data_IF_714881686790
#
_entry.id   IF_714881686790
#
_cell.length_a   1.000
_cell.length_b   1.000
_cell.length_c   1.000
_cell.angle_alpha   90.00
_cell.angle_beta   90.00
_cell.angle_gamma   90.00
#
_symmetry.space_group_name_H-M   'P 1'
#
loop_
_entity.id
_entity.type
_entity.pdbx_description
1 polymer ?
#
# COMPACT_ATOMS: atom_id res chain seq x y z
N UNK A 1 14.49 21.87 -6.93
CA UNK A 1 13.26 21.71 -7.65
C UNK A 1 12.05 21.04 -7.21
N UNK A 2 10.48 21.31 -7.50
CA UNK A 2 10.01 20.80 -6.84
C UNK A 2 9.44 19.43 -6.94
N UNK A 3 8.82 18.17 -6.09
CA UNK A 3 8.48 16.96 -6.40
C UNK A 3 7.39 17.16 -6.11
N UNK A 4 6.65 15.79 -6.89
CA UNK A 4 5.06 15.57 -6.20
C UNK A 4 5.73 14.70 -4.69
N UNK A 5 4.64 14.45 -4.06
CA UNK A 5 4.71 13.74 -2.74
C UNK A 5 3.54 13.41 -1.90
N UNK A 6 3.20 12.40 -1.40
CA UNK A 6 2.43 11.96 -0.22
C UNK A 6 3.19 11.88 1.14
N UNK A 7 2.18 12.44 1.80
CA UNK A 7 2.89 12.53 3.33
C UNK A 7 1.92 10.79 3.94
N UNK A 8 2.80 10.21 4.20
CA UNK A 8 2.82 8.89 4.81
C UNK A 8 2.31 9.16 6.57
N UNK A 9 3.56 9.62 6.86
CA UNK A 9 3.31 9.86 8.31
C UNK A 9 3.96 10.91 8.89
N UNK A 10 3.44 11.20 9.91
CA UNK A 10 4.33 12.59 11.01
C UNK A 10 4.04 12.33 12.38
N UNK A 11 5.08 13.06 13.06
CA UNK A 11 5.62 12.73 14.23
C UNK A 11 6.29 13.95 14.77
N UNK A 12 5.92 14.31 16.07
CA UNK A 12 6.38 15.17 16.96
C UNK A 12 8.28 14.81 17.01
N UNK A 13 8.37 16.16 16.69
CA UNK A 13 9.99 16.10 16.88
C UNK A 13 10.39 17.44 17.52
N UNK A 14 11.13 17.63 18.17
CA UNK A 14 11.85 18.55 19.48
C UNK A 14 10.50 19.46 19.85
N UNK A 15 10.25 20.68 20.03
CA UNK A 15 9.81 21.45 20.67
C UNK A 15 8.47 21.64 19.46
N UNK A 16 8.69 22.44 18.47
CA UNK A 16 8.13 23.00 17.26
C UNK A 16 7.95 22.13 15.84
N UNK A 17 8.60 21.24 15.39
CA UNK A 17 9.14 20.82 14.19
C UNK A 17 8.38 18.95 14.47
N UNK A 18 8.41 18.66 13.10
CA UNK A 18 7.90 17.27 13.00
C UNK A 18 8.67 16.33 11.93
N UNK A 19 9.24 15.28 12.45
CA UNK A 19 9.14 14.72 11.65
C UNK A 19 8.24 13.97 10.24
N UNK A 20 8.45 14.45 9.04
CA UNK A 20 7.16 13.98 7.94
C UNK A 20 7.98 12.82 6.97
N UNK A 21 7.23 11.37 6.98
CA UNK A 21 7.57 10.52 6.18
C UNK A 21 6.83 10.27 5.08
N UNK A 22 7.81 11.27 4.03
CA UNK A 22 7.11 11.16 2.54
C UNK A 22 7.37 10.11 1.87
N UNK A 23 6.79 9.60 0.85
CA UNK A 23 6.93 9.48 -0.70
C UNK A 23 6.55 9.95 -1.54
N UNK A 24 7.76 9.88 -2.41
CA UNK A 24 7.86 10.74 -3.48
C UNK A 24 8.15 9.83 -4.70
N UNK A 25 7.99 10.32 -5.69
CA UNK A 25 8.03 9.61 -7.28
C UNK A 25 9.02 9.57 -7.65
N UNK A 26 10.29 10.51 -7.72
CA UNK A 26 11.73 10.36 -8.05
C UNK A 26 12.23 10.10 -7.31
N UNK A 27 12.25 9.97 -6.15
CA UNK A 27 13.43 9.53 -4.77
C UNK A 27 12.90 9.08 -3.97
N UNK A 28 11.29 8.07 -3.81
CA UNK A 28 11.18 7.36 -3.03
C UNK A 28 10.84 7.67 -1.82
N UNK A 29 10.47 7.01 -0.79
CA UNK A 29 10.31 7.43 0.81
C UNK A 29 11.31 7.67 1.58
N UNK A 30 11.37 8.93 2.54
CA UNK A 30 12.29 9.33 3.39
C UNK A 30 11.96 10.06 4.07
N UNK A 31 12.48 10.34 5.02
CA UNK A 31 11.96 11.33 6.60
C UNK A 31 12.75 12.39 5.90
N UNK A 32 11.87 13.60 6.31
CA UNK A 32 11.82 15.16 6.35
C UNK A 32 11.48 15.85 7.69
N UNK A 33 12.64 16.62 8.06
CA UNK A 33 12.45 17.79 9.28
C UNK A 33 11.90 18.70 8.84
N UNK A 34 10.14 19.25 9.06
CA UNK A 34 9.72 19.96 8.68
C UNK A 34 9.86 21.42 9.90
N UNK A 35 10.87 21.84 10.07
CA UNK A 35 11.21 23.08 11.30
C UNK A 35 10.14 23.57 11.54
N UNK A 36 9.38 24.60 12.85
CA UNK A 36 8.76 25.11 12.79
C UNK A 36 7.14 25.05 12.76
N UNK A 37 7.02 23.42 12.27
CA UNK A 37 5.57 23.00 11.40
C UNK A 37 4.48 22.87 12.51
N UNK A 38 4.70 23.29 13.97
CA UNK A 38 3.64 23.03 14.62
C UNK A 38 3.38 24.35 15.66
N UNK A 39 4.21 25.35 15.37
CA UNK A 39 4.33 26.34 15.87
C UNK A 39 2.60 26.82 15.43
N UNK A 40 1.89 28.00 16.85
CA UNK A 40 0.56 28.17 16.52
C UNK A 40 0.23 28.65 15.32
N UNK A 41 0.85 29.71 15.22
CA UNK A 41 1.30 30.79 13.58
C UNK A 41 1.82 29.45 12.52
N UNK A 42 1.92 28.35 12.58
CA UNK A 42 2.86 28.21 11.17
C UNK A 42 1.74 27.22 9.84
N UNK A 43 2.29 28.29 8.76
CA UNK A 43 1.57 27.71 7.55
C UNK A 43 1.34 26.34 7.24
N UNK A 44 2.16 25.71 7.79
CA UNK A 44 2.37 24.04 7.59
C UNK A 44 1.70 23.56 8.10
N UNK A 45 0.82 24.11 9.38
CA UNK A 45 -0.25 23.23 10.39
C UNK A 45 -1.44 23.02 9.43
N UNK A 46 -1.63 21.75 9.26
CA UNK A 46 -2.54 20.91 8.60
C UNK A 46 -2.49 20.61 6.69
N UNK A 47 -1.20 21.13 6.65
CA UNK A 47 -0.79 20.50 5.49
C UNK A 47 -0.01 19.40 5.47
N UNK A 48 1.13 19.21 6.41
CA UNK A 48 1.72 17.86 6.32
C UNK A 48 0.68 17.06 7.23
N UNK A 49 -0.38 16.69 6.16
CA UNK A 49 -0.89 15.54 7.08
C UNK A 49 -1.34 13.99 6.41
N UNK A 50 -1.82 13.20 6.63
CA UNK A 50 -1.41 11.40 5.63
C UNK A 50 -2.38 12.20 4.44
N UNK A 51 -2.25 11.27 3.32
CA UNK A 51 -2.85 11.12 1.84
C UNK A 51 -2.83 12.66 1.38
N UNK A 52 -2.38 14.02 1.92
CA UNK A 52 -2.18 15.11 1.40
C UNK A 52 -0.97 15.08 -0.01
N UNK A 53 -1.54 15.04 -1.38
CA UNK A 53 -0.49 15.31 -1.95
C UNK A 53 0.25 16.67 -2.21
N UNK A 54 0.91 16.89 -1.75
CA UNK A 54 2.26 17.95 -1.98
C UNK A 54 3.07 17.96 -3.24
N UNK A 55 3.85 19.20 -3.30
CA UNK A 55 5.05 19.55 -4.22
C UNK A 55 5.70 20.10 -3.37
N UNK A 56 6.44 19.64 -3.44
CA UNK A 56 7.84 19.62 -2.06
C UNK A 56 9.17 19.58 -2.48
N UNK A 57 9.90 20.28 -1.37
CA UNK A 57 11.34 20.35 -2.05
C UNK A 57 12.41 20.63 -0.76
N UNK A 58 13.40 20.00 -0.42
CA UNK A 58 13.91 19.61 0.28
C UNK A 58 15.87 20.22 -0.17
N UNK A 59 16.42 20.16 1.23
CA UNK A 59 18.04 20.17 1.27
C UNK A 59 18.38 19.14 2.51
N UNK A 60 19.58 18.93 2.10
CA UNK A 60 20.86 17.46 3.31
C UNK A 60 20.72 16.89 2.28
N UNK A 61 22.08 15.94 2.33
CA UNK A 61 22.42 14.64 1.85
C UNK A 61 22.46 13.49 2.46
N UNK A 62 22.15 13.81 3.84
CA UNK A 62 21.86 12.74 4.60
C UNK A 62 20.28 12.17 4.66
N UNK A 63 20.46 10.96 5.35
CA UNK A 63 19.31 10.42 5.68
C UNK A 63 17.87 11.04 5.74
N UNK A 64 18.07 12.16 6.52
CA UNK A 64 17.24 13.24 7.85
C UNK A 64 17.60 14.31 6.86
N UNK A 65 16.63 15.00 5.54
CA UNK A 65 16.78 15.67 4.98
C UNK A 65 15.55 16.95 5.69
N UNK A 66 15.80 18.58 5.49
CA UNK A 66 15.15 19.15 5.97
C UNK A 66 14.58 19.72 4.59
N UNK A 67 13.00 19.90 5.01
CA UNK A 67 11.90 20.22 4.44
C UNK A 67 12.59 22.01 4.07
N UNK A 68 12.50 22.61 2.50
CA UNK A 68 12.90 23.61 2.36
C UNK A 68 11.54 24.20 1.59
N UNK A 69 10.72 24.05 1.12
CA UNK A 69 9.53 24.48 0.11
C UNK A 69 8.45 23.52 0.18
N UNK A 70 7.39 23.81 -0.14
CA UNK A 70 6.23 22.77 0.53
C UNK A 70 4.67 23.86 -0.13
N UNK A 71 4.53 23.00 -1.47
CA UNK A 71 2.87 23.44 -2.01
C UNK A 71 1.85 23.16 -1.96
N UNK A 72 0.90 23.02 -1.77
CA UNK A 72 -0.48 22.18 -1.77
C UNK A 72 -1.06 22.35 -2.68
N UNK A 73 -1.33 21.70 -4.09
CA UNK A 73 -2.13 21.85 -4.80
C UNK A 73 -3.57 22.01 -4.36
N UNK A 74 -4.55 22.27 -4.91
CA UNK A 74 -6.08 23.04 -3.89
C UNK A 74 -6.67 21.85 -3.57
N UNK A 75 -6.56 20.78 -3.79
CA UNK A 75 -7.07 19.35 -3.83
C UNK A 75 -6.70 18.33 -2.68
N UNK A 76 -6.90 18.56 -1.21
CA UNK A 76 -6.37 17.56 -0.49
C UNK A 76 -7.24 16.11 -0.41
N UNK A 77 -6.78 14.80 -0.71
CA UNK A 77 -7.79 13.83 -0.52
C UNK A 77 -8.07 13.71 0.93
N UNK A 78 -10.09 14.04 1.10
CA UNK A 78 -10.26 13.56 1.91
C UNK A 78 -10.76 12.09 2.28
N UNK A 79 -10.08 11.55 3.18
CA UNK A 79 -11.00 10.00 3.38
C UNK A 79 -11.12 10.10 4.73
N UNK A 80 -13.03 9.93 4.87
CA UNK A 80 -13.91 9.90 6.44
C UNK A 80 -14.33 8.37 6.58
N UNK A 81 -14.64 7.92 7.37
CA UNK A 81 -15.20 6.93 7.97
C UNK A 81 -14.50 5.83 7.94
N UNK A 82 -15.05 4.47 7.18
CA UNK A 82 -13.39 3.86 7.62
C UNK A 82 -12.95 3.76 6.31
N UNK A 83 -13.22 4.59 5.22
CA UNK A 83 -11.74 4.74 4.24
C UNK A 83 -10.43 5.46 5.00
N UNK A 84 -10.83 5.89 5.85
CA UNK A 84 -9.59 6.24 6.66
C UNK A 84 -8.46 5.04 7.19
N UNK A 85 -8.97 4.26 7.36
CA UNK A 85 -8.31 2.77 7.63
C UNK A 85 -7.55 2.26 6.84
N UNK A 86 -8.54 2.28 5.34
CA UNK A 86 -7.88 2.16 3.94
C UNK A 86 -6.66 2.56 3.73
N UNK A 87 -6.45 3.69 3.43
CA UNK A 87 -5.46 5.16 3.49
C UNK A 87 -4.49 4.47 4.44
N UNK A 88 -4.74 4.72 6.00
CA UNK A 88 -3.50 4.06 7.07
C UNK A 88 -3.39 2.79 6.42
N UNK A 89 -3.83 2.14 5.94
CA UNK A 89 -3.29 0.05 5.52
C UNK A 89 -1.98 0.57 4.15
N UNK A 90 -3.07 1.39 3.45
CA UNK A 90 -1.83 1.73 1.99
C UNK A 90 -0.53 2.41 2.26
N UNK A 91 -0.44 3.20 3.25
CA UNK A 91 0.57 4.30 4.18
C UNK A 91 1.56 3.17 5.01
N UNK A 92 1.21 2.00 5.71
CA UNK A 92 1.52 0.64 6.25
C UNK A 92 2.40 0.00 5.45
N UNK A 93 1.71 -0.19 4.20
CA UNK A 93 2.19 -1.46 3.18
C UNK A 93 3.43 -0.25 2.65
N UNK A 94 3.29 0.70 2.17
CA UNK A 94 4.50 1.91 1.39
C UNK A 94 5.30 1.77 2.88
N UNK A 95 5.20 2.19 3.88
CA UNK A 95 6.46 2.20 4.88
C UNK A 95 7.21 1.22 5.18
N UNK A 96 6.61 0.22 5.38
CA UNK A 96 7.22 -1.07 5.99
C UNK A 96 7.95 -2.21 4.81
N UNK A 97 7.70 -2.03 3.65
CA UNK A 97 7.66 -2.73 2.22
C UNK A 97 8.56 -1.61 1.26
N UNK A 98 8.72 -0.75 1.06
CA UNK A 98 9.79 -0.17 0.50
C UNK A 98 10.55 0.19 0.67
N UNK A 99 11.87 0.01 0.22
CA UNK A 99 12.97 0.53 0.59
C UNK A 99 13.33 2.24 0.52
N UNK A 100 14.11 2.62 1.77
CA UNK A 100 13.74 4.11 1.38
C UNK A 100 14.95 4.38 0.30
N UNK A 101 14.80 5.53 -0.02
CA UNK A 101 16.09 6.53 -1.31
C UNK A 101 15.46 5.75 -2.19
N UNK A 102 14.53 4.50 -2.60
CA UNK A 102 14.87 4.13 -3.70
C UNK A 102 13.30 4.51 -4.27
N UNK A 103 13.67 4.81 -5.93
CA UNK A 103 12.25 5.31 -6.73
C UNK A 103 11.65 3.49 -6.90
N UNK A 104 10.00 3.73 -6.39
CA UNK A 104 8.90 3.30 -7.07
C UNK A 104 7.79 3.61 -7.85
N UNK A 105 8.76 4.37 -8.72
CA UNK A 105 7.21 5.59 -9.18
C UNK A 105 5.90 4.71 -10.08
N UNK A 106 5.82 3.52 -10.43
CA UNK A 106 4.87 2.62 -10.68
C UNK A 106 3.60 2.83 -9.56
N UNK A 107 4.71 2.57 -8.44
CA UNK A 107 3.95 2.26 -7.08
C UNK A 107 3.40 3.59 -6.46
N UNK A 108 3.78 4.51 -6.42
CA UNK A 108 3.26 5.72 -6.16
C UNK A 108 2.24 6.74 -7.61
N UNK A 109 2.34 5.72 -8.95
CA UNK A 109 1.30 6.43 -9.37
C UNK A 109 -0.43 5.36 -8.62
N UNK A 110 0.20 4.04 -8.28
CA UNK A 110 -0.63 3.11 -8.05
C UNK A 110 -1.42 3.55 -6.71
N UNK A 111 -0.34 3.60 -5.39
CA UNK A 111 -0.85 4.44 -4.41
C UNK A 111 -1.92 5.73 -4.41
N UNK A 112 -1.40 6.99 -5.68
CA UNK A 112 -2.33 7.98 -6.06
C UNK A 112 -3.62 7.87 -6.51
N UNK A 113 -3.69 6.63 -7.22
CA UNK A 113 -4.77 5.88 -7.73
C UNK A 113 -5.84 5.32 -7.05
N UNK A 114 -5.47 4.80 -5.88
CA UNK A 114 -5.88 4.03 -5.10
C UNK A 114 -6.34 5.08 -4.12
N UNK A 115 -5.85 5.99 -3.29
CA UNK A 115 -6.11 7.24 -2.63
C UNK A 115 -7.58 7.92 -3.19
N UNK A 116 -7.41 8.08 -4.28
CA UNK A 116 -8.52 8.73 -5.55
C UNK A 116 -9.79 8.05 -5.14
N UNK A 117 -9.65 6.93 -5.98
CA UNK A 117 -10.95 6.09 -5.87
C UNK A 117 -11.15 5.77 -3.99
N UNK A 118 -10.80 5.81 -2.51
CA UNK A 118 -11.40 5.72 -1.81
C UNK A 118 -12.01 6.55 -1.67
N UNK A 119 -11.28 8.25 -1.99
CA UNK A 119 -12.13 9.37 -1.84
C UNK A 119 -13.14 9.76 -2.48
N UNK A 120 -13.20 9.13 -3.90
CA UNK A 120 -14.41 9.17 -4.59
C UNK A 120 -15.38 8.26 -4.56
N UNK A 121 -15.56 7.56 -3.07
CA UNK A 121 -16.09 7.24 -2.80
C UNK A 121 -16.46 5.05 -3.51
N UNK A 122 -15.40 4.81 -3.86
CA UNK A 122 -15.80 3.14 -4.69
C UNK A 122 -15.74 2.55 -3.57
N UNK A 123 -16.04 1.20 -3.59
CA UNK A 123 -15.64 -0.06 -3.05
C UNK A 123 -14.42 -0.17 -2.48
N UNK A 124 -13.77 -0.34 -1.35
CA UNK A 124 -12.31 -0.41 -0.61
C UNK A 124 -11.69 -1.26 -1.45
N UNK A 125 -12.28 -2.88 -1.94
CA UNK A 125 -12.21 -3.90 -1.90
C UNK A 125 -11.21 -3.39 -3.20
N UNK A 126 -11.37 -2.97 -4.53
CA UNK A 126 -10.79 -3.48 -5.78
C UNK A 126 -9.77 -2.34 -5.50
N UNK A 127 -9.44 -0.89 -5.41
CA UNK A 127 -8.61 -0.43 -5.31
C UNK A 127 -7.47 -0.74 -4.46
N UNK A 128 -7.68 -1.19 -3.42
CA UNK A 128 -7.17 -1.98 -2.23
C UNK A 128 -6.33 -3.44 -3.72
N UNK A 129 -6.40 -4.19 -3.70
CA UNK A 129 -6.02 -5.27 -4.63
C UNK A 129 -5.05 -4.55 -6.14
N UNK A 130 -6.08 -4.46 -6.76
CA UNK A 130 -4.76 -3.84 -7.32
C UNK A 130 -3.37 -2.77 -6.70
N UNK A 131 -3.60 -1.98 -5.94
CA UNK A 131 -2.06 -1.67 -5.43
C UNK A 131 -1.66 -3.17 -4.69
N UNK A 132 -1.81 -3.54 -3.87
CA UNK A 132 -1.50 -4.50 -3.58
C UNK A 132 -0.88 -5.46 -4.64
N UNK A 133 -1.19 -5.77 -5.19
CA UNK A 133 -0.81 -6.95 -6.49
C UNK A 133 0.44 -5.97 -7.21
N UNK A 134 0.15 -4.94 -7.62
CA UNK A 134 1.64 -4.21 -8.30
C UNK A 134 2.66 -3.51 -6.95
N UNK A 135 1.90 -3.83 -5.99
CA UNK A 135 3.14 -3.61 -4.87
C UNK A 135 4.23 -4.98 -4.79
N UNK A 136 3.14 -5.95 -5.16
CA UNK A 136 4.21 -7.51 -5.14
C UNK A 136 5.03 -7.77 -6.10
N UNK A 137 4.42 -6.89 -7.52
CA UNK A 137 5.38 -7.53 -8.45
C UNK A 137 6.50 -6.38 -8.25
N UNK A 138 6.27 -4.95 -7.79
CA UNK A 138 7.66 -3.77 -7.73
C UNK A 138 8.23 -4.80 -7.01
N UNK A 139 8.10 -5.33 -5.56
CA UNK A 139 8.87 -6.01 -4.50
C UNK A 139 9.62 -6.81 -5.34
N UNK A 140 9.21 -7.63 -6.55
CA UNK A 140 10.05 -8.68 -6.97
C UNK A 140 9.91 -9.89 -6.69
N UNK A 141 8.35 -9.60 -6.41
CA UNK A 141 7.52 -11.28 -5.97
C UNK A 141 6.95 -11.41 -7.16
N UNK A 142 7.72 -11.79 -8.32
CA UNK A 142 6.85 -12.64 -9.48
C UNK A 142 6.43 -13.95 -9.29
N UNK A 143 5.07 -13.66 -8.80
CA UNK A 143 4.53 -15.06 -9.14
C UNK A 143 3.53 -15.59 -10.33
N UNK A 144 3.84 -16.38 -10.79
CA UNK A 144 3.30 -16.84 -12.37
C UNK A 144 1.76 -17.35 -11.52
N UNK A 145 0.92 -16.73 -12.82
CA UNK A 145 -0.56 -17.11 -12.73
C UNK A 145 -1.37 -17.59 -13.60
N UNK A 146 -0.56 -18.65 -14.53
CA UNK A 146 -0.26 -18.90 -16.51
C UNK A 146 -0.33 -20.37 -15.95
N UNK A 147 0.86 -20.18 -15.39
CA UNK A 147 1.66 -21.53 -15.19
C UNK A 147 1.86 -22.42 -13.82
N UNK A 148 1.65 -23.35 -14.17
CA UNK A 148 2.42 -24.17 -12.70
C UNK A 148 3.47 -23.90 -12.27
N UNK A 149 3.78 -24.13 -11.22
CA UNK A 149 5.28 -23.93 -10.98
C UNK A 149 6.52 -25.37 -10.46
N UNK A 150 5.45 -26.55 -11.13
CA UNK A 150 6.31 -27.32 -10.45
C UNK A 150 6.36 -28.23 -11.88
N UNK A 151 5.72 -28.03 -12.64
CA UNK A 151 5.85 -28.46 -13.86
C UNK A 151 5.59 -27.77 -15.44
N UNK A 152 5.38 -26.33 -14.88
CA UNK A 152 5.74 -25.96 -15.65
C UNK A 152 4.29 -25.52 -17.07
N UNK A 153 2.96 -26.81 -15.98
CA UNK A 153 2.61 -26.76 -16.95
C UNK A 153 0.88 -25.88 -17.27
N UNK A 154 -0.14 -25.33 -17.92
CA UNK A 154 -0.58 -24.25 -18.17
C UNK A 154 -2.26 -24.04 -16.86
N UNK A 155 -2.27 -23.12 -16.38
CA UNK A 155 -3.21 -23.60 -15.12
C UNK A 155 -4.31 -23.70 -15.79
N UNK A 156 -5.17 -24.97 -15.01
CA UNK A 156 -6.32 -25.15 -16.14
C UNK A 156 -8.01 -24.68 -15.30
N UNK A 157 -8.67 -23.58 -15.21
CA UNK A 157 -9.81 -23.03 -14.48
C UNK A 157 -10.45 -23.73 -13.88
N UNK A 158 -10.56 -25.11 -13.76
CA UNK A 158 -11.66 -26.12 -13.39
C UNK A 158 -10.50 -27.00 -11.48
N UNK A 159 -9.51 -26.76 -12.42
CA UNK A 159 -8.43 -27.25 -10.90
C UNK A 159 -8.23 -26.34 -9.81
N UNK A 160 -8.12 -26.87 -8.99
CA UNK A 160 -7.22 -26.21 -7.88
C UNK A 160 -5.29 -26.25 -7.66
N UNK A 161 -5.22 -25.23 -7.23
CA UNK A 161 -4.02 -25.40 -6.70
C UNK A 161 -3.76 -24.35 -5.43
N UNK A 162 -2.40 -25.02 -5.25
CA UNK A 162 -1.92 -24.90 -3.98
C UNK A 162 -0.97 -24.04 -3.58
N UNK A 163 -1.16 -22.40 -2.70
CA UNK A 163 0.15 -21.58 -2.99
C UNK A 163 1.22 -22.20 -2.00
N UNK A 164 2.23 -22.01 -2.46
CA UNK A 164 3.51 -22.57 -1.76
C UNK A 164 4.14 -20.91 -2.22
N UNK A 165 4.82 -20.47 -1.06
CA UNK A 165 5.76 -19.24 -1.06
C UNK A 165 6.64 -19.30 -1.85
N UNK A 166 7.77 -20.44 -2.10
CA UNK A 166 8.78 -19.94 -2.32
C UNK A 166 8.56 -20.89 -4.34
N UNK A 167 7.64 -21.24 -3.95
CA UNK A 167 7.47 -22.31 -5.81
C UNK A 167 6.92 -21.38 -6.43
N UNK A 168 5.15 -21.29 -5.75
CA UNK A 168 4.24 -20.83 -6.81
C UNK A 168 2.95 -21.42 -6.17
N UNK A 169 2.29 -21.58 -8.30
CA UNK A 169 1.09 -22.49 -7.90
C UNK A 169 1.32 -23.79 -7.85
N UNK A 170 0.92 -24.78 -7.45
CA UNK A 170 1.61 -26.28 -7.77
C UNK A 170 -0.55 -26.95 -7.53
N UNK A 171 -0.54 -27.71 -8.53
CA UNK A 171 -1.70 -28.59 -8.77
C UNK A 171 -1.83 -29.04 -7.62
N UNK A 172 -3.04 -29.18 -7.37
CA UNK A 172 -3.46 -29.96 -5.87
C UNK A 172 -4.81 -30.31 -5.62
N UNK A 173 -5.13 -31.55 -5.13
CA UNK A 173 -6.68 -31.55 -4.74
C UNK A 173 -7.70 -31.40 -3.11
N UNK A 174 -5.91 -30.90 -2.33
CA UNK A 174 -6.06 -30.73 -0.86
C UNK A 174 -4.50 -29.88 -0.52
N UNK A 175 -5.04 -28.58 0.04
CA UNK A 175 -3.86 -28.42 0.90
C UNK A 175 -3.75 -28.58 2.60
N UNK A 176 -2.59 -28.87 3.23
CA UNK A 176 -2.92 -28.49 4.87
C UNK A 176 -3.47 -27.28 5.47
N UNK A 177 -3.40 -26.24 4.57
CA UNK A 177 -4.45 -25.21 4.93
C UNK A 177 -5.22 -24.99 3.81
N UNK A 178 -6.79 -24.42 4.37
CA UNK A 178 -7.60 -24.39 2.99
C UNK A 178 -7.63 -22.57 2.51
N UNK A 179 -6.45 -22.19 3.00
CA UNK A 179 -6.55 -21.00 2.64
C UNK A 179 -5.81 -20.65 1.81
N UNK A 180 -4.41 -21.51 1.71
CA UNK A 180 -3.33 -21.57 0.50
C UNK A 180 -4.13 -22.47 -0.72
N UNK A 181 -5.54 -22.91 -0.69
CA UNK A 181 -6.10 -23.23 -2.37
C UNK A 181 -6.44 -22.16 -2.76
N UNK A 182 -6.34 -22.25 -4.15
CA UNK A 182 -6.79 -21.30 -5.16
C UNK A 182 -7.63 -21.85 -6.55
N UNK A 183 -9.00 -21.83 -6.95
CA UNK A 183 -9.06 -21.90 -8.25
C UNK A 183 -8.39 -21.47 -9.40
N UNK A 184 -8.06 -22.56 -10.16
CA UNK A 184 -7.16 -22.28 -11.43
C UNK A 184 -7.93 -20.61 -12.29
N UNK A 185 -9.61 -20.94 -11.97
CA UNK A 185 -10.17 -19.29 -12.88
C UNK A 185 -9.47 -18.29 -12.04
N UNK A 186 -9.47 -18.42 -10.80
CA UNK A 186 -8.96 -17.24 -9.83
C UNK A 186 -8.01 -16.96 -10.42
N UNK A 187 -6.93 -17.78 -10.73
CA UNK A 187 -5.59 -17.14 -10.96
C UNK A 187 -5.20 -16.90 -12.35
N UNK A 188 -5.77 -17.26 -13.32
CA UNK A 188 -5.99 -16.68 -14.71
C UNK A 188 -6.73 -14.94 -14.62
N UNK A 189 -7.79 -15.26 -13.91
CA UNK A 189 -8.38 -13.85 -13.68
C UNK A 189 -7.32 -13.02 -13.24
N UNK A 190 -6.56 -13.26 -12.46
CA UNK A 190 -5.49 -12.29 -11.49
C UNK A 190 -4.30 -12.18 -12.76
N UNK A 191 -4.15 -13.16 -13.30
CA UNK A 191 -3.34 -12.83 -14.20
C UNK A 191 -3.71 -11.63 -15.30
N UNK A 192 -4.87 -11.63 -16.09
CA UNK A 192 -5.62 -10.31 -16.29
C UNK A 192 -5.85 -9.40 -15.66
N UNK A 193 -5.32 -9.42 -14.37
CA UNK A 193 -5.54 -7.96 -13.85
C UNK A 193 -7.18 -7.91 -13.51
N UNK A 194 -8.17 -8.48 -13.18
CA UNK A 194 -9.54 -8.83 -13.17
C UNK A 194 -10.01 -8.80 -11.68
N UNK A 195 -10.49 -8.32 -11.34
CA UNK A 195 -11.00 -8.30 -9.89
C UNK A 195 -12.48 -8.02 -9.96
N UNK A 196 -13.26 -8.23 -10.87
CA UNK A 196 -14.70 -7.90 -10.55
C UNK A 196 -15.74 -8.69 -10.13
N UNK A 197 -15.93 -9.88 -9.19
CA UNK A 197 -16.50 -10.72 -8.84
C UNK A 197 -16.29 -10.19 -7.14
N UNK A 198 -17.27 -10.60 -6.60
CA UNK A 198 -16.73 -10.57 -5.14
C UNK A 198 -16.27 -12.14 -4.86
N UNK A 199 -16.26 -13.24 -5.18
CA UNK A 199 -15.58 -14.18 -4.77
C UNK A 199 -13.90 -14.16 -5.43
N UNK A 200 -13.64 -13.38 -6.43
CA UNK A 200 -12.52 -13.29 -7.09
C UNK A 200 -11.60 -11.97 -6.30
N UNK A 201 -12.57 -11.39 -5.56
CA UNK A 201 -12.05 -10.46 -4.67
C UNK A 201 -11.56 -11.03 -3.35
N UNK A 202 -12.58 -11.72 -2.86
CA UNK A 202 -12.77 -12.42 -2.22
C UNK A 202 -10.72 -13.38 -1.99
N UNK A 203 -10.61 -14.09 -2.99
CA UNK A 203 -9.22 -14.33 -3.39
C UNK A 203 -7.97 -13.64 -3.32
N UNK A 204 -8.19 -12.85 -3.90
CA UNK A 204 -7.26 -11.68 -4.16
C UNK A 204 -6.73 -11.47 -3.11
N UNK A 205 -7.53 -11.06 -2.08
CA UNK A 205 -7.92 -10.79 -0.55
C UNK A 205 -6.81 -11.82 0.21
N UNK A 206 -7.09 -12.75 -0.17
CA UNK A 206 -6.44 -14.09 0.69
C UNK A 206 -5.16 -14.57 0.19
N UNK A 207 -5.15 -14.56 -1.35
CA UNK A 207 -3.43 -14.43 -1.47
C UNK A 207 -2.59 -13.30 -1.50
N UNK A 208 -3.17 -11.76 -1.71
CA UNK A 208 -1.99 -11.05 -0.97
C UNK A 208 -2.13 -10.52 0.24
N UNK A 209 -2.71 -11.40 1.65
CA UNK A 209 -2.33 -12.11 2.63
C UNK A 209 -0.86 -12.92 2.86
N UNK A 210 -1.10 -13.98 1.62
CA UNK A 210 -0.41 -14.77 2.14
C UNK A 210 0.84 -14.38 1.66
N UNK A 211 1.20 -13.50 0.56
CA UNK A 211 2.21 -12.99 -0.17
C UNK A 211 3.09 -12.07 0.67
N UNK A 212 2.29 -11.04 1.17
CA UNK A 212 3.40 -10.07 2.01
C UNK A 212 2.92 -10.10 3.36
N UNK A 213 2.55 -11.25 4.06
CA UNK A 213 3.23 -11.68 5.35
C UNK A 213 4.60 -12.06 5.33
N UNK A 214 5.29 -12.54 4.49
CA UNK A 214 6.83 -12.71 4.69
C UNK A 214 7.58 -11.51 4.93
N UNK A 215 6.97 -10.21 3.92
CA UNK A 215 7.85 -9.33 3.87
C UNK A 215 7.19 -8.35 5.46
N UNK A 216 5.94 -8.63 5.89
CA UNK A 216 5.49 -7.69 6.76
C UNK A 216 6.15 -8.31 8.23
N UNK A 217 6.80 -9.65 8.31
CA UNK A 217 7.43 -10.53 9.15
C UNK A 217 6.31 -10.44 10.25
N UNK A 218 6.56 -10.16 11.90
CA UNK A 218 5.53 -10.37 13.36
C UNK A 218 5.06 -9.19 13.48
N UNK A 219 4.73 -8.02 12.44
CA UNK A 219 4.56 -6.88 12.07
C UNK A 219 2.75 -6.63 12.10
N UNK A 220 2.11 -6.44 13.38
CA UNK A 220 0.86 -5.79 12.98
C UNK A 220 0.69 -5.00 12.79
N UNK A 221 -0.61 -4.66 11.57
CA UNK A 221 -0.76 -3.50 10.87
C UNK A 221 -1.86 -2.95 11.71
N UNK A 222 -1.06 -1.17 12.22
CA UNK A 222 -2.23 -0.53 13.32
C UNK A 222 -3.52 -0.02 12.44
N UNK A 223 -3.73 0.44 11.41
CA UNK A 223 -4.91 0.44 10.78
C UNK A 223 -5.74 -0.52 10.75
N UNK A 224 -5.71 -2.18 10.75
CA UNK A 224 -6.36 -2.85 10.92
C UNK A 224 -6.64 -3.21 12.41
N UNK A 225 -5.97 -3.00 13.17
CA UNK A 225 -6.37 -2.86 15.01
C UNK A 225 -7.21 -1.56 14.82
N UNK A 226 -7.09 -0.50 14.49
CA UNK A 226 -7.94 0.33 14.48
C UNK A 226 -9.65 0.30 13.97
N UNK A 227 -9.34 -0.03 12.66
CA UNK A 227 -10.49 -0.66 12.15
C UNK A 227 -11.28 -1.65 13.00
N UNK A 228 -10.84 -2.62 13.50
CA UNK A 228 -11.26 -4.01 14.25
C UNK A 228 -11.97 -2.98 15.61
N UNK A 229 -11.72 -2.31 16.23
CA UNK A 229 -11.76 -1.58 17.81
C UNK A 229 -13.12 -0.46 17.12
N UNK A 230 -12.60 -0.06 15.82
CA UNK A 230 -13.95 1.31 15.80
C UNK A 230 -15.08 0.10 15.41
N UNK A 231 -14.96 -0.94 14.63
CA UNK A 231 -16.15 -1.77 14.33
C UNK A 231 -17.02 -2.37 15.70
N UNK A 232 -16.41 -2.66 17.06
CA UNK A 232 -16.76 -2.99 18.57
C UNK A 232 -17.46 -2.20 19.35
N UNK A 233 -16.82 -0.64 18.79
CA UNK A 233 -17.51 0.23 19.44
C UNK A 233 -18.71 1.00 19.02
N UNK A 234 -19.27 0.27 17.41
CA UNK A 234 -20.49 0.83 16.82
C UNK A 234 -21.68 -0.26 16.99
N UNK A 235 -21.27 -1.54 17.23
CA UNK A 235 -22.17 -2.62 17.57
C UNK A 235 -22.04 -3.07 19.34
#
# INVERSE_FOLDING_TARGET
MLNPAFVIHSRPYRETSQLVEVFTQDSGRFTLVARGSRGPRSPLKGLLQPFTLLTLSWRGKGDLKNLAQVECPDHSLRLGGDRLFYGLYLNELVYYLLEAHTPFPEVFDAYARALMALADGETPELPLRRFEFLLLQALGYAVDFEYAADDDSPIQPELLYGFERELGFVACERAPDPRTLFLGAHLLAFAEGRFDTPPLLQAAKRFSRLALQPYLGKRQLKSRELFLKRRSSLG
#
